data_IF_932886757036
#
_entry.id   IF_932886757036
#
_cell.length_a   1.000
_cell.length_b   1.000
_cell.length_c   1.000
_cell.angle_alpha   90.00
_cell.angle_beta   90.00
_cell.angle_gamma   90.00
#
_symmetry.space_group_name_H-M   'P 1'
#
loop_
_entity.id
_entity.type
_entity.pdbx_description
1 polymer ?
#
# COMPACT_ATOMS: atom_id res chain seq x y z
N UNK A 1 1.01 -13.23 0.97
CA UNK A 1 0.63 -11.95 -0.11
C UNK A 1 -0.01 -10.77 0.94
N UNK A 2 0.46 -9.84 0.29
CA UNK A 2 0.09 -8.30 1.06
C UNK A 2 -0.39 -7.27 0.44
N UNK A 3 -1.04 -6.47 0.63
CA UNK A 3 -1.13 -4.88 0.09
C UNK A 3 -1.07 -3.96 1.42
N UNK A 4 -0.09 -3.00 0.94
CA UNK A 4 0.28 -1.80 2.12
C UNK A 4 -0.23 -0.57 1.25
N UNK A 5 -0.45 0.20 2.22
CA UNK A 5 -0.47 1.61 2.00
C UNK A 5 0.24 2.93 3.08
N UNK A 6 0.55 3.64 3.12
CA UNK A 6 1.32 4.89 3.94
C UNK A 6 1.40 5.81 3.48
N UNK A 7 1.20 7.13 4.35
CA UNK A 7 1.93 8.79 3.92
C UNK A 7 2.90 8.70 3.89
N UNK A 8 3.52 9.15 2.71
CA UNK A 8 4.72 9.68 2.27
C UNK A 8 5.56 10.24 3.72
N UNK A 9 6.68 9.60 3.83
CA UNK A 9 7.23 9.92 5.46
C UNK A 9 6.99 9.84 6.60
N UNK A 10 6.46 9.02 6.79
CA UNK A 10 5.38 8.01 8.00
C UNK A 10 6.21 6.66 8.24
N UNK A 11 6.40 6.72 9.25
CA UNK A 11 6.74 5.01 9.78
C UNK A 11 5.65 4.13 10.17
N UNK A 12 4.07 4.69 10.00
CA UNK A 12 3.10 4.03 10.14
C UNK A 12 2.50 3.53 8.99
N UNK A 13 2.34 2.28 8.66
CA UNK A 13 2.04 1.49 7.97
C UNK A 13 0.47 0.54 8.02
N UNK A 14 -0.34 0.76 7.10
CA UNK A 14 -1.44 0.29 7.11
C UNK A 14 -1.56 -1.25 5.92
N UNK A 15 -1.33 -2.17 6.39
CA UNK A 15 -1.31 -3.44 5.71
C UNK A 15 -2.55 -4.67 5.67
N UNK A 16 -2.74 -5.49 4.99
CA UNK A 16 -3.58 -6.41 4.51
C UNK A 16 -2.75 -7.42 4.10
N UNK A 17 -2.25 -8.40 5.07
CA UNK A 17 -1.49 -10.17 4.88
C UNK A 17 -2.77 -10.84 5.28
N UNK A 18 -2.21 -12.14 3.90
CA UNK A 18 -3.55 -12.93 3.56
C UNK A 18 -2.91 -14.16 2.85
N UNK A 19 -3.42 -15.22 2.18
CA UNK A 19 -3.44 -16.04 1.25
C UNK A 19 -4.28 -15.78 -0.16
N UNK A 20 -3.67 -14.49 -0.74
CA UNK A 20 -4.47 -13.81 -1.72
C UNK A 20 -4.50 -14.22 -2.97
N UNK A 21 -3.67 -14.83 -3.99
CA UNK A 21 -3.67 -15.85 -5.12
C UNK A 21 -4.07 -14.59 -5.93
N UNK A 22 -5.11 -13.67 -5.97
CA UNK A 22 -5.68 -13.01 -7.22
C UNK A 22 -5.66 -10.99 -6.77
N UNK A 23 -6.22 -10.94 -5.23
CA UNK A 23 -6.36 -9.47 -4.98
C UNK A 23 -5.75 -9.45 -3.72
N UNK A 24 -5.18 -8.85 -3.09
CA UNK A 24 -5.11 -7.95 -1.63
C UNK A 24 -5.49 -6.77 -1.54
N UNK A 25 -6.15 -6.38 -0.70
CA UNK A 25 -6.76 -5.41 -0.39
C UNK A 25 -8.41 -5.11 0.03
N UNK A 26 -8.87 -3.93 -0.41
CA UNK A 26 -8.25 -2.10 -0.37
C UNK A 26 -7.60 -2.25 0.91
N UNK A 27 -7.15 -1.17 0.92
CA UNK A 27 -6.18 -0.61 2.33
C UNK A 27 -6.45 1.09 2.04
N UNK A 28 -6.59 1.72 3.32
CA UNK A 28 -7.11 2.73 3.30
C UNK A 28 -6.20 4.07 4.20
N UNK A 29 -5.47 4.83 3.23
CA UNK A 29 -5.68 5.71 4.60
C UNK A 29 -5.44 7.13 4.48
N UNK A 30 -6.22 8.06 5.40
CA UNK A 30 -6.66 9.29 5.32
C UNK A 30 -5.26 10.50 5.46
N UNK A 31 -5.21 10.91 3.59
CA UNK A 31 -4.11 11.91 3.43
C UNK A 31 -4.27 13.23 2.59
N UNK A 32 -5.21 13.77 3.26
CA UNK A 32 -5.56 15.02 2.52
C UNK A 32 -4.51 15.90 2.39
N UNK A 33 -4.01 16.17 1.25
CA UNK A 33 -2.76 17.32 0.63
C UNK A 33 -1.35 16.90 1.00
N UNK A 34 -1.61 15.14 1.37
CA UNK A 34 -0.46 14.07 1.47
C UNK A 34 -0.03 13.51 0.15
N UNK A 35 1.32 13.10 -0.24
CA UNK A 35 1.70 12.00 -0.91
C UNK A 35 1.33 10.54 -0.36
N UNK A 36 1.00 9.47 -0.79
CA UNK A 36 1.26 7.93 0.10
C UNK A 36 2.39 7.52 -0.80
N UNK A 37 2.63 6.24 0.00
CA UNK A 37 3.35 5.18 -0.74
C UNK A 37 2.49 4.06 -0.38
N UNK A 38 2.07 3.32 -1.88
CA UNK A 38 1.54 1.88 -1.88
C UNK A 38 2.33 0.70 -2.33
N UNK A 39 2.31 -0.88 -1.83
CA UNK A 39 2.87 -1.96 -2.12
C UNK A 39 2.11 -3.17 -2.41
N UNK A 40 2.35 -4.14 -3.02
CA UNK A 40 1.37 -5.03 -3.02
C UNK A 40 2.39 -6.41 -3.25
N UNK A 41 2.18 -7.68 -2.98
CA UNK A 41 3.14 -8.48 -3.22
C UNK A 41 1.99 -9.84 -3.40
N UNK A 42 1.93 -10.55 -4.64
CA UNK A 42 1.02 -12.07 -4.66
C UNK A 42 2.25 -12.78 -5.15
N UNK A 43 2.27 -13.61 -4.77
CA UNK A 43 3.48 -15.10 -4.88
C UNK A 43 4.73 -14.67 -5.45
N UNK A 44 5.34 -14.67 -6.14
CA UNK A 44 6.58 -13.57 -7.05
C UNK A 44 6.78 -12.27 -7.48
N UNK A 45 5.21 -11.86 -7.20
CA UNK A 45 5.34 -10.49 -7.86
C UNK A 45 5.12 -9.46 -7.18
N UNK A 46 5.50 -8.29 -6.66
CA UNK A 46 5.62 -7.20 -5.90
C UNK A 46 5.56 -5.94 -6.46
N UNK A 47 4.92 -5.45 -6.52
CA UNK A 47 4.61 -3.87 -7.14
C UNK A 47 5.20 -2.87 -6.17
N UNK A 48 5.65 -1.90 -5.88
CA UNK A 48 5.59 -0.55 -5.16
C UNK A 48 5.55 1.17 -5.85
N UNK A 49 5.39 1.71 -5.40
CA UNK A 49 5.19 2.99 -5.99
C UNK A 49 5.26 4.26 -4.41
N UNK A 50 6.58 5.02 -4.73
CA UNK A 50 6.99 5.88 -3.79
C UNK A 50 6.16 7.02 -4.13
N UNK A 51 5.45 8.28 -2.76
CA UNK A 51 5.47 9.32 -3.58
C UNK A 51 4.12 9.63 -4.65
N UNK A 52 3.28 8.64 -4.55
CA UNK A 52 2.49 8.22 -5.37
C UNK A 52 0.72 9.29 -4.72
N UNK A 53 -0.22 9.28 -5.45
CA UNK A 53 -1.74 10.07 -5.00
C UNK A 53 -1.65 10.99 -4.43
N UNK A 54 -0.63 12.13 -4.49
CA UNK A 54 -0.84 13.31 -3.90
C UNK A 54 -2.05 14.26 -4.20
N UNK A 55 -2.40 14.91 -2.87
CA UNK A 55 -3.73 15.75 -3.30
C UNK A 55 -4.36 15.97 -1.94
#
# INVERSE_FOLDING_TARGET
MEAGVQLYGSDTYKNDFGLYTTYAGPVYVHAPGQCINWWGHIDTEFKEKDKDHCG
#
